data_IF_752236301610
#
_entry.id   IF_752236301610
#
_cell.length_a   1.000
_cell.length_b   1.000
_cell.length_c   1.000
_cell.angle_alpha   90.00
_cell.angle_beta   90.00
_cell.angle_gamma   90.00
#
_symmetry.space_group_name_H-M   'P 1'
#
loop_
_entity.id
_entity.type
_entity.pdbx_description
1 polymer ?
#
# COMPACT_ATOMS: atom_id res chain seq x y z
N UNK A 1 -12.53 15.46 8.49
CA UNK A 1 -11.46 14.72 9.51
C UNK A 1 -10.47 15.16 8.55
N UNK A 2 -9.13 14.70 9.31
CA UNK A 2 -7.57 15.18 9.09
C UNK A 2 -7.53 14.08 8.61
N UNK A 3 -7.73 12.71 9.17
CA UNK A 3 -7.28 11.64 7.82
C UNK A 3 -8.30 10.87 7.46
N UNK A 4 -8.47 10.31 6.61
CA UNK A 4 -9.81 9.42 6.62
C UNK A 4 -9.01 7.70 6.17
N UNK A 5 -9.78 6.96 6.28
CA UNK A 5 -9.22 5.30 5.87
C UNK A 5 -10.42 4.93 5.52
N UNK A 6 -10.42 4.68 4.10
CA UNK A 6 -11.53 3.68 3.25
C UNK A 6 -11.19 2.86 2.92
N UNK A 7 -12.78 1.33 3.25
CA UNK A 7 -12.18 0.06 2.84
C UNK A 7 -13.51 -0.46 2.54
N UNK A 8 -13.89 -0.24 1.10
CA UNK A 8 -15.27 -1.05 1.22
C UNK A 8 -15.45 -0.21 0.20
N UNK A 9 -15.84 -1.17 -1.52
CA UNK A 9 -17.12 0.37 -2.12
C UNK A 9 -18.35 0.19 -1.61
N UNK A 10 -19.08 1.33 -1.96
CA UNK A 10 -20.60 1.28 -1.25
C UNK A 10 -21.64 0.67 -2.46
N UNK A 11 -21.87 -0.82 -2.59
CA UNK A 11 -22.76 -1.07 -2.68
C UNK A 11 -21.81 -2.10 -4.44
N UNK A 12 -22.31 -2.45 -5.15
CA UNK A 12 -21.67 -3.82 -6.35
C UNK A 12 -21.38 -2.48 -8.00
N UNK A 13 -20.21 -1.72 -7.45
CA UNK A 13 -19.56 -0.86 -7.76
C UNK A 13 -19.14 -1.28 -9.49
N UNK A 14 -19.23 -2.44 -9.57
CA UNK A 14 -19.08 -3.05 -10.97
C UNK A 14 -20.13 -3.26 -12.06
N UNK A 15 -21.32 -3.01 -11.70
CA UNK A 15 -22.53 -2.06 -12.54
C UNK A 15 -22.26 -1.14 -12.03
N UNK A 16 -23.02 -0.65 -13.83
CA UNK A 16 -23.11 0.77 -13.65
C UNK A 16 -24.06 1.45 -12.92
N UNK A 17 -25.39 0.86 -12.81
CA UNK A 17 -26.66 1.23 -11.99
C UNK A 17 -26.01 1.42 -10.58
N UNK A 18 -25.45 0.82 -10.01
CA UNK A 18 -24.81 0.70 -8.39
C UNK A 18 -23.94 1.53 -8.35
N UNK A 19 -23.03 1.50 -9.19
CA UNK A 19 -21.40 2.62 -8.94
C UNK A 19 -21.79 4.04 -8.17
N UNK A 20 -22.75 4.17 -8.46
CA UNK A 20 -23.01 5.95 -8.27
C UNK A 20 -22.39 6.16 -6.53
N UNK A 21 -22.84 5.31 -5.68
CA UNK A 21 -22.83 5.72 -4.27
C UNK A 21 -20.94 5.52 -4.15
N UNK A 22 -20.42 4.46 -4.80
CA UNK A 22 -18.67 4.27 -4.66
C UNK A 22 -18.25 5.45 -5.47
N UNK A 23 -18.52 6.37 -6.27
CA UNK A 23 -18.22 7.53 -7.23
C UNK A 23 -18.15 8.50 -6.28
N UNK A 24 -19.61 8.58 -5.57
CA UNK A 24 -19.69 10.05 -4.97
C UNK A 24 -18.63 10.10 -3.70
N UNK A 25 -18.40 9.03 -2.87
CA UNK A 25 -17.39 8.92 -1.84
C UNK A 25 -16.20 9.29 -2.53
N UNK A 26 -15.75 8.29 -3.16
CA UNK A 26 -13.90 8.35 -4.15
C UNK A 26 -14.45 10.29 -4.17
N UNK A 27 -15.04 10.83 -4.85
CA UNK A 27 -15.30 12.07 -5.36
C UNK A 27 -15.22 12.82 -3.92
N UNK A 28 -15.58 12.81 -3.02
CA UNK A 28 -15.81 13.38 -2.08
C UNK A 28 -14.31 13.53 -1.11
N UNK A 29 -14.27 12.15 -1.13
CA UNK A 29 -12.49 11.77 -0.65
C UNK A 29 -11.45 12.64 -1.01
N UNK A 30 -11.37 12.96 -2.64
CA UNK A 30 -10.59 13.70 -3.14
C UNK A 30 -11.03 15.41 -3.19
N UNK A 31 -12.22 15.56 -2.87
CA UNK A 31 -12.56 17.44 -2.32
C UNK A 31 -12.25 17.40 -0.86
N UNK A 32 -12.12 16.33 0.26
CA UNK A 32 -12.12 16.56 1.91
C UNK A 32 -10.47 17.42 1.91
N UNK A 33 -9.60 17.42 0.90
CA UNK A 33 -8.29 17.96 1.80
C UNK A 33 -7.98 16.98 2.48
N UNK A 34 -8.30 16.14 2.83
CA UNK A 34 -7.52 15.14 4.04
C UNK A 34 -6.54 14.19 3.54
N UNK A 35 -5.96 13.74 4.30
CA UNK A 35 -4.97 12.18 3.99
C UNK A 35 -5.99 11.23 3.88
N UNK A 36 -5.38 10.82 2.39
CA UNK A 36 -7.09 10.10 2.40
C UNK A 36 -6.21 8.22 2.06
N UNK A 37 -6.16 7.03 3.05
CA UNK A 37 -5.77 5.89 2.64
C UNK A 37 -7.17 5.08 1.48
N UNK A 38 -6.61 4.20 0.97
CA UNK A 38 -7.80 2.93 0.32
C UNK A 38 -6.85 2.05 0.82
N UNK A 39 -7.78 1.30 1.32
CA UNK A 39 -7.71 -0.23 1.69
C UNK A 39 -8.56 -0.97 1.44
N UNK A 40 -7.97 -2.55 0.83
CA UNK A 40 -8.68 -3.56 0.52
C UNK A 40 -8.63 -3.98 -0.54
N UNK A 41 -8.39 -4.55 -1.52
CA UNK A 41 -8.23 -4.86 -3.37
C UNK A 41 -9.40 -4.26 -3.98
N UNK A 42 -10.85 -4.39 -3.36
CA UNK A 42 -11.96 -4.06 -3.79
C UNK A 42 -12.23 -2.54 -4.22
N UNK A 43 -12.23 -1.89 -3.02
CA UNK A 43 -11.49 -0.40 -3.18
C UNK A 43 -10.59 0.51 -3.69
N UNK A 44 -9.38 -0.21 -3.83
CA UNK A 44 -8.38 -0.10 -4.70
C UNK A 44 -9.10 -0.35 -5.99
N UNK A 45 -9.39 -1.57 -6.38
CA UNK A 45 -9.67 -1.29 -7.63
C UNK A 45 -10.95 -0.56 -7.87
N UNK A 46 -12.05 0.09 -7.01
CA UNK A 46 -12.86 0.88 -7.14
C UNK A 46 -12.37 2.49 -7.51
N UNK A 47 -11.58 2.63 -6.85
CA UNK A 47 -10.94 3.82 -6.87
C UNK A 47 -10.34 3.93 -8.75
N UNK A 48 -9.18 2.95 -8.92
CA UNK A 48 -8.60 2.69 -10.16
C UNK A 48 -9.94 2.66 -11.15
N UNK A 49 -10.93 2.20 -11.29
CA UNK A 49 -11.57 2.05 -12.38
C UNK A 49 -12.29 3.45 -12.53
N UNK A 50 -12.57 3.84 -11.26
CA UNK A 50 -13.33 5.05 -11.36
C UNK A 50 -12.35 5.77 -11.63
N UNK A 51 -11.32 5.85 -11.93
CA UNK A 51 -10.29 7.19 -11.99
C UNK A 51 -9.93 8.20 -11.25
N UNK A 52 -9.97 7.47 -9.83
CA UNK A 52 -9.18 8.98 -8.63
C UNK A 52 -8.22 8.26 -7.76
N UNK A 53 -7.85 7.26 -8.16
CA UNK A 53 -6.92 6.58 -8.22
C UNK A 53 -5.53 7.54 -7.92
N UNK A 54 -4.53 8.66 -8.26
CA UNK A 54 -3.76 9.21 -8.43
C UNK A 54 -4.39 10.71 -7.87
N UNK A 55 -5.40 10.57 -7.02
CA UNK A 55 -5.70 12.26 -6.56
C UNK A 55 -6.11 11.39 -4.97
N UNK A 56 -5.93 9.84 -5.05
CA UNK A 56 -6.05 9.99 -3.75
C UNK A 56 -4.33 10.05 -2.41
N UNK A 57 -3.96 10.07 -1.17
CA UNK A 57 -2.71 10.01 -1.03
C UNK A 57 -2.00 8.83 -0.88
N UNK A 58 -3.36 7.79 -0.41
CA UNK A 58 -2.27 6.91 -0.65
C UNK A 58 -3.84 5.22 -1.29
N UNK A 59 -3.42 4.54 -2.08
CA UNK A 59 -3.76 3.33 -2.41
C UNK A 59 -3.37 2.06 -2.52
N UNK A 60 -3.61 1.12 -1.22
CA UNK A 60 -2.73 0.35 -0.88
C UNK A 60 -3.08 -1.15 -1.41
N UNK A 61 -1.90 -2.05 -1.92
CA UNK A 61 -2.02 -2.71 -2.64
C UNK A 61 -2.08 -4.16 -1.76
N UNK A 62 -1.77 -3.92 -0.41
CA UNK A 62 -1.75 -5.27 0.76
C UNK A 62 -3.56 -5.92 0.93
N UNK A 63 -4.35 -5.14 0.45
CA UNK A 63 -5.57 -6.11 0.66
C UNK A 63 -5.78 -6.35 1.62
N UNK A 64 -6.27 -7.53 2.49
CA UNK A 64 -6.09 -8.55 3.74
C UNK A 64 -4.90 -7.78 4.32
N UNK A 65 -3.88 -7.34 4.33
CA UNK A 65 -2.86 -7.22 5.11
C UNK A 65 -3.29 -5.54 5.78
N UNK A 66 -3.30 -4.96 4.82
CA UNK A 66 -3.57 -3.33 5.35
C UNK A 66 -5.38 -3.32 6.44
N UNK A 67 -5.99 -4.40 5.98
CA UNK A 67 -6.92 -4.59 6.66
C UNK A 67 -6.66 -5.28 8.13
N UNK A 68 -5.66 -6.28 8.07
CA UNK A 68 -5.48 -6.79 9.54
C UNK A 68 -4.90 -5.71 10.28
N UNK A 69 -3.83 -4.72 9.45
CA UNK A 69 -3.01 -3.68 9.90
C UNK A 69 -3.74 -2.92 10.69
N UNK A 70 -5.27 -2.14 10.07
CA UNK A 70 -5.80 -1.53 10.54
C UNK A 70 -7.27 -1.95 12.09
N UNK A 71 -7.15 -3.31 11.47
CA UNK A 71 -7.63 -3.88 12.97
C UNK A 71 -6.75 -4.31 13.93
N UNK A 72 -5.72 -3.61 14.11
CA UNK A 72 -4.94 -3.71 15.00
C UNK A 72 -4.07 -5.39 15.12
N UNK A 73 -4.40 -6.30 14.25
CA UNK A 73 -3.62 -7.44 14.10
C UNK A 73 -2.42 -7.58 14.18
N UNK A 74 -1.48 -8.65 14.76
CA UNK A 74 -0.05 -8.26 14.59
C UNK A 74 0.25 -9.11 13.04
N UNK A 75 0.98 -8.38 12.09
CA UNK A 75 2.02 -8.83 10.97
C UNK A 75 2.61 -9.31 11.19
N UNK A 76 2.77 -10.96 11.13
CA UNK A 76 3.86 -11.90 11.82
C UNK A 76 5.19 -11.22 10.87
N UNK A 77 5.05 -10.59 9.58
CA UNK A 77 6.31 -10.37 8.89
C UNK A 77 6.72 -8.94 9.40
N UNK A 78 5.78 -7.96 9.73
CA UNK A 78 6.38 -7.02 10.15
C UNK A 78 7.37 -7.36 12.26
N UNK A 79 6.26 -7.99 12.49
CA UNK A 79 7.24 -8.54 13.95
C UNK A 79 8.07 -9.27 13.74
N UNK A 80 8.83 -9.89 13.03
CA UNK A 80 9.89 -10.37 12.48
C UNK A 80 10.93 -9.09 12.14
N UNK A 81 10.44 -8.33 11.12
CA UNK A 81 11.37 -7.40 11.10
C UNK A 81 11.66 -6.41 11.72
N UNK A 82 10.85 -6.00 13.10
CA UNK A 82 10.91 -5.37 14.14
C UNK A 82 12.05 -6.11 15.11
N UNK A 83 11.85 -6.90 15.53
CA UNK A 83 12.40 -8.20 16.31
C UNK A 83 14.22 -7.99 15.92
N UNK A 84 14.30 -8.07 14.45
CA UNK A 84 15.39 -8.05 13.51
C UNK A 84 16.12 -6.86 14.05
N UNK A 85 15.66 -5.66 13.42
CA UNK A 85 16.02 -4.02 13.55
C UNK A 85 16.19 -4.05 15.50
N UNK A 86 16.00 -4.40 16.42
CA UNK A 86 15.76 -4.08 17.65
C UNK A 86 17.49 -4.49 17.72
N UNK A 87 17.37 -6.24 17.26
CA UNK A 87 18.92 -7.00 17.79
C UNK A 87 19.99 -6.40 17.15
N UNK A 88 19.68 -5.77 16.08
CA UNK A 88 21.05 -5.20 15.29
C UNK A 88 21.41 -3.84 15.26
N UNK A 89 20.88 -2.87 16.42
CA UNK A 89 21.30 -1.39 16.78
C UNK A 89 20.75 -0.82 15.57
N UNK A 90 20.47 0.13 15.18
CA UNK A 90 20.59 0.95 14.49
C UNK A 90 20.83 0.68 12.90
N UNK A 91 20.23 0.48 12.01
CA UNK A 91 20.27 0.51 10.24
C UNK A 91 21.00 1.16 9.57
N UNK A 92 21.36 2.72 10.35
CA UNK A 92 22.37 3.51 9.75
C UNK A 92 23.77 2.87 9.23
N UNK A 93 24.38 1.72 9.62
CA UNK A 93 25.68 1.28 9.67
C UNK A 93 25.99 0.21 8.67
N UNK A 94 25.26 -0.23 7.86
CA UNK A 94 25.17 -1.77 6.84
C UNK A 94 25.15 -1.85 5.78
N UNK A 95 24.86 -0.59 4.83
CA UNK A 95 24.53 -0.71 3.33
C UNK A 95 25.83 -0.96 3.02
N UNK A 96 26.70 -0.98 3.26
CA UNK A 96 27.93 -1.05 1.76
C UNK A 96 28.54 -2.69 2.49
N UNK A 97 28.24 -3.51 2.96
CA UNK A 97 29.36 -5.15 3.12
C UNK A 97 28.83 -5.71 2.83
N UNK A 98 27.42 -6.11 2.47
CA UNK A 98 26.92 -7.55 1.72
C UNK A 98 26.44 -7.73 0.35
N UNK A 99 26.43 -6.65 -0.36
CA UNK A 99 26.38 -6.44 -1.47
C UNK A 99 27.02 -7.45 -2.58
N UNK A 100 26.22 -8.52 -3.01
CA UNK A 100 27.41 -9.80 -3.65
C UNK A 100 27.95 -8.93 -4.57
N UNK A 101 29.32 -8.76 -4.74
CA UNK A 101 30.29 -8.92 -5.67
C UNK A 101 29.91 -8.97 -6.96
N UNK A 102 29.66 -8.50 -8.15
CA UNK A 102 29.61 -8.65 -9.36
C UNK A 102 30.61 -9.52 -9.87
N UNK A 103 30.57 -11.08 -10.68
CA UNK A 103 31.78 -11.64 -11.01
C UNK A 103 31.94 -10.94 -12.31
N UNK A 104 33.71 -10.58 -12.36
CA UNK A 104 34.10 -10.20 -13.63
C UNK A 104 34.16 -11.24 -14.58
N UNK A 105 33.55 -11.02 -15.70
CA UNK A 105 33.74 -12.05 -16.84
C UNK A 105 34.91 -11.25 -17.40
N UNK A 106 36.25 -12.03 -17.34
CA UNK A 106 36.96 -11.89 -17.79
C UNK A 106 37.19 -12.11 -19.96
N UNK A 107 37.15 -11.80 -20.58
CA UNK A 107 37.68 -11.90 -21.92
C UNK A 107 38.98 -12.88 -21.79
N UNK A 108 39.63 -13.66 -22.41
CA UNK A 108 40.54 -14.00 -23.00
C UNK A 108 40.55 -14.92 -24.18
N UNK A 109 40.81 -15.04 -25.35
CA UNK A 109 41.64 -14.20 -25.78
C UNK A 109 42.96 -15.29 -26.42
N UNK A 110 42.59 -15.95 -27.52
CA UNK A 110 43.78 -16.90 -28.13
C UNK A 110 43.71 -15.87 -29.50
#
# INVERSE_FOLDING_TARGET
AKTIIWNGPIGVFEFKNFAKGTEAIAKALTESGATTIVGGGDSASAVDKLGFSDKMTLVSSGGGASLALFEGKELVALKVLEQWALKKGSINNRIDKDAPKEGKAGKGGG
#
